data_IF_637735156079
#
_entry.id   IF_637735156079
#
_cell.length_a   1.000
_cell.length_b   1.000
_cell.length_c   1.000
_cell.angle_alpha   90.00
_cell.angle_beta   90.00
_cell.angle_gamma   90.00
#
_symmetry.space_group_name_H-M   'P 1'
#
loop_
_entity.id
_entity.type
_entity.pdbx_description
1 polymer ?
#
# COMPACT_ATOMS: atom_id res chain seq x y z
N UNK A 1 23.91 -65.48 -3.36
CA UNK A 1 25.28 -63.93 -3.54
C UNK A 1 25.13 -62.88 -3.57
N UNK A 2 24.25 -61.74 -2.94
CA UNK A 2 24.88 -60.68 -3.34
C UNK A 2 25.62 -59.10 -2.24
N UNK A 3 26.71 -59.02 -2.38
CA UNK A 3 27.44 -58.86 -1.85
C UNK A 3 27.38 -56.87 -1.62
N UNK A 4 26.46 -56.78 -0.74
CA UNK A 4 26.07 -55.35 -0.08
C UNK A 4 27.27 -54.48 0.34
N UNK A 5 27.63 -53.65 -1.12
CA UNK A 5 29.15 -52.87 -0.82
C UNK A 5 29.27 -51.77 0.55
N UNK A 6 29.38 -52.14 1.47
CA UNK A 6 29.42 -51.26 2.42
C UNK A 6 30.24 -50.17 1.97
N UNK A 7 29.31 -48.63 1.94
CA UNK A 7 30.38 -47.61 1.57
C UNK A 7 31.34 -47.54 3.12
N UNK A 8 32.73 -47.17 2.80
CA UNK A 8 33.44 -46.99 3.71
C UNK A 8 33.06 -45.27 3.84
N UNK A 9 32.15 -44.58 4.42
CA UNK A 9 32.69 -43.06 4.91
C UNK A 9 33.56 -42.58 5.64
N UNK A 10 34.46 -42.07 4.65
CA UNK A 10 35.69 -41.74 5.26
C UNK A 10 35.68 -40.33 5.74
N UNK A 11 36.42 -39.29 7.09
CA UNK A 11 35.81 -38.49 7.34
C UNK A 11 35.82 -37.34 6.17
N UNK A 12 36.72 -37.35 5.19
CA UNK A 12 36.89 -36.60 4.52
C UNK A 12 35.69 -36.39 3.56
N UNK A 13 35.09 -37.67 3.54
CA UNK A 13 33.84 -37.41 2.29
C UNK A 13 32.75 -37.19 2.91
N UNK A 14 32.54 -36.98 4.29
CA UNK A 14 31.76 -36.33 5.49
C UNK A 14 31.71 -34.78 5.38
N UNK A 15 33.42 -34.17 5.52
CA UNK A 15 33.55 -32.83 5.45
C UNK A 15 33.40 -32.31 3.80
N UNK A 16 33.37 -32.59 2.81
CA UNK A 16 33.16 -32.49 1.63
C UNK A 16 31.69 -32.52 1.19
N UNK A 17 30.86 -33.28 1.61
CA UNK A 17 29.58 -33.24 1.69
C UNK A 17 29.19 -32.14 2.83
N UNK A 18 29.66 -31.74 4.11
CA UNK A 18 29.13 -30.98 4.52
C UNK A 18 29.40 -29.49 4.15
N UNK A 19 30.14 -29.20 3.53
CA UNK A 19 30.69 -28.15 2.92
C UNK A 19 29.93 -27.75 1.72
N UNK A 20 29.41 -28.73 0.65
CA UNK A 20 28.77 -28.54 -0.40
C UNK A 20 26.78 -28.38 0.14
N UNK A 21 26.46 -28.82 1.32
CA UNK A 21 25.39 -28.63 2.28
C UNK A 21 25.55 -26.86 2.72
N UNK A 22 26.46 -26.45 3.32
CA UNK A 22 26.45 -25.09 3.48
C UNK A 22 26.81 -24.14 2.58
N UNK A 23 27.32 -24.45 1.39
CA UNK A 23 27.70 -23.83 -0.07
C UNK A 23 25.88 -23.36 -0.31
N UNK A 24 25.53 -24.44 -0.24
CA UNK A 24 23.84 -24.85 -0.62
C UNK A 24 22.92 -24.12 0.37
N UNK A 25 23.31 -23.91 1.38
CA UNK A 25 22.55 -23.37 2.19
C UNK A 25 22.08 -21.67 2.00
N UNK A 26 23.91 -21.35 1.99
CA UNK A 26 23.97 -20.12 1.75
C UNK A 26 23.77 -19.45 0.61
N UNK A 27 23.34 -19.79 -0.74
CA UNK A 27 22.94 -19.23 -1.94
C UNK A 27 21.31 -19.69 -1.72
N UNK A 28 20.74 -20.29 -0.78
CA UNK A 28 19.73 -20.27 -0.71
C UNK A 28 19.40 -18.79 0.30
N UNK A 29 19.51 -18.95 1.08
CA UNK A 29 19.75 -18.26 2.17
C UNK A 29 19.46 -16.65 1.01
N UNK A 30 20.81 -16.29 0.81
CA UNK A 30 21.04 -15.27 0.04
C UNK A 30 19.31 -14.58 -0.94
N UNK A 31 19.37 -16.02 -1.69
CA UNK A 31 17.77 -15.95 -2.51
C UNK A 31 17.19 -15.10 -1.81
N UNK A 32 16.55 -16.16 -0.84
CA UNK A 32 15.36 -15.71 0.18
C UNK A 32 15.68 -14.43 0.83
N UNK A 33 16.73 -14.00 0.87
CA UNK A 33 16.92 -12.63 1.45
C UNK A 33 16.49 -11.32 0.52
N UNK A 34 16.45 -11.47 -0.75
CA UNK A 34 16.10 -10.29 -2.04
C UNK A 34 14.88 -10.94 -2.24
N UNK A 35 14.07 -11.84 -2.09
CA UNK A 35 12.50 -12.33 -2.17
C UNK A 35 12.07 -11.51 -1.11
N UNK A 36 12.39 -11.26 0.19
CA UNK A 36 11.58 -11.27 0.77
C UNK A 36 12.03 -9.34 1.13
N UNK A 37 13.07 -8.93 0.58
CA UNK A 37 13.38 -7.20 0.60
C UNK A 37 12.33 -7.10 -0.39
N UNK A 38 12.69 -7.67 -1.39
CA UNK A 38 11.16 -7.24 -2.70
C UNK A 38 9.62 -6.91 -2.51
N UNK A 39 9.17 -8.31 -1.97
CA UNK A 39 8.52 -8.36 -1.24
C UNK A 39 7.70 -7.42 -0.03
N UNK A 40 8.34 -7.06 0.93
CA UNK A 40 8.75 -5.94 1.96
C UNK A 40 8.54 -4.22 1.04
N UNK A 41 9.39 -3.90 -0.05
CA UNK A 41 9.16 -2.65 -0.70
C UNK A 41 7.88 -2.92 -1.31
N UNK A 42 7.28 -4.10 -2.08
CA UNK A 42 5.91 -3.93 -2.80
C UNK A 42 4.83 -3.69 -1.53
N UNK A 43 4.91 -4.38 -0.84
CA UNK A 43 4.01 -4.25 0.93
C UNK A 43 4.05 -3.13 1.24
N UNK A 44 5.23 -2.08 0.99
CA UNK A 44 5.42 -0.91 1.23
C UNK A 44 4.60 0.31 0.31
N UNK A 45 5.15 0.03 -0.79
CA UNK A 45 4.08 0.39 -2.10
C UNK A 45 2.75 0.48 -2.08
N UNK A 46 2.35 -0.66 -1.96
CA UNK A 46 0.89 -0.68 -2.01
C UNK A 46 0.27 -0.47 -0.83
N UNK A 47 0.96 -0.47 0.43
CA UNK A 47 0.05 0.19 1.61
C UNK A 47 -0.19 1.77 1.32
N UNK A 48 1.04 2.45 0.92
CA UNK A 48 1.09 3.54 0.47
C UNK A 48 0.11 4.34 -0.51
N UNK A 49 -0.04 3.07 -1.46
CA UNK A 49 -1.29 3.62 -2.45
C UNK A 49 -2.37 3.10 -1.72
N UNK A 50 -2.73 2.40 -1.04
CA UNK A 50 -3.80 2.36 -0.02
C UNK A 50 -4.24 3.31 0.96
N UNK A 51 -3.11 3.91 1.52
CA UNK A 51 -3.58 5.14 1.93
C UNK A 51 -4.27 6.04 1.49
N UNK A 52 -3.09 6.12 0.33
CA UNK A 52 -4.08 7.51 -0.21
C UNK A 52 -5.71 6.99 -1.01
N UNK A 53 -5.57 6.54 -1.40
CA UNK A 53 -6.82 6.10 -2.01
C UNK A 53 -7.75 5.79 -0.54
N UNK A 54 -7.61 5.73 0.40
CA UNK A 54 -8.97 5.95 1.38
C UNK A 54 -8.66 7.56 1.74
N UNK A 55 -8.01 8.02 2.20
CA UNK A 55 -7.78 9.06 1.69
C UNK A 55 -8.40 10.06 0.70
N UNK A 56 -8.32 10.20 -0.05
CA UNK A 56 -9.53 10.00 -1.89
C UNK A 56 -10.58 9.86 -1.51
N UNK A 57 -11.41 8.58 -0.67
CA UNK A 57 -12.58 8.33 -0.85
C UNK A 57 -13.28 8.95 0.18
N UNK A 58 -12.41 9.41 1.70
CA UNK A 58 -12.72 10.23 2.96
C UNK A 58 -13.52 11.60 2.15
N UNK A 59 -12.44 12.17 0.97
CA UNK A 59 -12.98 13.35 1.04
C UNK A 59 -13.80 13.66 -0.20
N UNK A 60 -13.83 12.39 -0.97
CA UNK A 60 -14.98 12.53 -1.86
C UNK A 60 -16.16 12.37 -1.26
N UNK A 61 -16.70 11.49 -0.46
CA UNK A 61 -17.74 10.96 0.82
C UNK A 61 -18.22 12.40 1.39
N UNK A 62 -17.08 13.05 2.02
CA UNK A 62 -17.41 14.39 2.61
C UNK A 62 -18.03 15.18 1.30
N UNK A 63 -17.61 15.83 0.06
CA UNK A 63 -17.95 16.50 -0.90
C UNK A 63 -19.05 16.09 -1.65
N UNK A 64 -19.23 14.60 -1.40
CA UNK A 64 -20.79 14.28 -2.23
C UNK A 64 -22.04 14.39 -0.44
N UNK A 65 -21.38 14.68 0.73
CA UNK A 65 -22.42 15.25 1.98
C UNK A 65 -22.46 16.32 1.74
N UNK A 66 -21.71 17.26 1.45
CA UNK A 66 -21.66 18.68 1.35
C UNK A 66 -22.54 18.52 0.32
N UNK A 67 -22.19 18.73 -0.80
CA UNK A 67 -22.89 18.78 -2.23
C UNK A 67 -24.35 18.37 -1.61
N UNK A 68 -24.95 17.37 -1.30
CA UNK A 68 -26.09 17.18 -0.78
C UNK A 68 -27.04 17.59 0.24
N UNK A 69 -25.97 18.80 1.11
CA UNK A 69 -26.68 19.39 1.99
C UNK A 69 -27.46 20.82 1.17
N UNK A 70 -28.30 21.33 2.34
CA UNK A 70 -28.62 22.83 1.88
C UNK A 70 -27.86 23.87 1.71
N UNK A 71 -26.77 23.79 2.35
CA UNK A 71 -26.22 25.02 2.66
C UNK A 71 -25.59 25.17 1.29
N UNK A 72 -24.58 24.00 0.91
CA UNK A 72 -24.18 24.21 -0.85
C UNK A 72 -25.10 24.72 -1.96
N UNK A 73 -26.45 24.40 -1.71
CA UNK A 73 -27.47 24.26 -2.59
C UNK A 73 -27.56 26.17 -2.28
N UNK A 74 -28.03 26.52 -0.77
CA UNK A 74 -28.17 28.12 -0.79
C UNK A 74 -26.73 28.80 -1.13
N UNK A 75 -25.80 28.18 -1.16
CA UNK A 75 -24.21 29.03 -1.48
C UNK A 75 -24.29 29.31 -3.04
N UNK A 76 -24.62 28.17 -3.72
CA UNK A 76 -25.22 28.02 -5.15
C UNK A 76 -26.17 29.00 -5.34
N UNK A 77 -27.46 29.20 -4.72
CA UNK A 77 -28.23 29.90 -5.25
C UNK A 77 -27.98 31.30 -4.93
N UNK A 78 -26.90 31.76 -3.90
CA UNK A 78 -26.65 33.14 -3.62
C UNK A 78 -25.49 33.57 -4.80
N UNK A 79 -24.72 32.55 -5.26
CA UNK A 79 -23.94 33.11 -6.15
C UNK A 79 -24.45 33.24 -7.59
N UNK A 80 -25.47 32.40 -7.92
CA UNK A 80 -25.94 32.15 -9.57
C UNK A 80 -27.17 32.87 -9.48
N UNK A 81 -28.31 32.87 -8.41
CA UNK A 81 -29.23 33.26 -8.75
C UNK A 81 -29.40 34.89 -7.72
N UNK A 82 -28.21 35.32 -7.02
CA UNK A 82 -28.68 36.16 -6.33
C UNK A 82 -29.32 36.23 -4.70
N UNK A 83 -29.39 34.93 -4.75
CA UNK A 83 -30.37 34.39 -3.36
C UNK A 83 -29.94 35.38 -2.18
N UNK A 84 -30.56 35.98 -1.39
CA UNK A 84 -30.32 36.81 -0.40
C UNK A 84 -31.55 36.88 1.02
N UNK A 85 -30.70 36.19 1.98
CA UNK A 85 -31.73 36.05 2.69
C UNK A 85 -32.07 37.31 3.64
N UNK A 86 -33.18 37.11 4.44
CA UNK A 86 -34.14 38.04 5.70
C UNK A 86 -32.79 38.80 5.84
N UNK A 87 -31.73 37.99 6.86
CA UNK A 87 -30.47 38.65 7.48
C UNK A 87 -29.49 38.99 6.74
N UNK A 88 -29.60 39.22 5.61
CA UNK A 88 -28.26 39.39 4.50
C UNK A 88 -28.43 41.20 4.53
N UNK A 89 -27.93 41.81 4.54
CA UNK A 89 -26.96 43.25 4.39
C UNK A 89 -27.37 43.56 2.78
N UNK A 90 -28.22 44.19 2.15
CA UNK A 90 -28.17 44.51 0.97
C UNK A 90 -27.67 45.98 0.37
N UNK A 91 -26.20 45.86 -0.27
CA UNK A 91 -25.63 47.48 -0.73
C UNK A 91 -26.30 47.41 -1.72
N UNK A 92 -27.40 48.49 -2.12
CA UNK A 92 -28.09 49.13 -2.97
C UNK A 92 -26.81 50.45 -3.51
N UNK A 93 -26.19 50.32 -4.64
CA UNK A 93 -25.66 51.56 -4.93
C UNK A 93 -26.57 52.64 -5.59
N UNK A 94 -26.84 53.54 -5.41
CA UNK A 94 -27.93 54.44 -6.01
C UNK A 94 -26.69 55.02 -6.32
N UNK A 95 -27.35 55.35 -7.81
CA UNK A 95 -26.85 56.78 -8.86
C UNK A 95 -27.58 57.65 -8.49
#
# INVERSE_FOLDING_TARGET
>A
MTHARRFRVTPRFVALVMLVCLVFACVVFIDQQQKLGEVRAREAELNAKYAALQAEEQRLEYMIEYAKSDEYRIQYAREKLGLVLPDDIKFNIAE
#
